data_IF_809170547338
#
_entry.id   IF_809170547338
#
_cell.length_a   1.000
_cell.length_b   1.000
_cell.length_c   1.000
_cell.angle_alpha   90.00
_cell.angle_beta   90.00
_cell.angle_gamma   90.00
#
_symmetry.space_group_name_H-M   'P 1'
#
loop_
_entity.id
_entity.type
_entity.pdbx_description
1 polymer ?
#
# COMPACT_ATOMS: atom_id res chain seq x y z
N UNK A 1 -13.14 14.05 16.13
CA UNK A 1 -12.69 12.65 16.67
C UNK A 1 -13.58 13.16 18.24
N UNK A 2 -14.32 13.89 18.26
CA UNK A 2 -14.79 14.05 19.24
C UNK A 2 -16.02 12.41 19.88
N UNK A 3 -16.09 12.31 19.87
CA UNK A 3 -17.14 10.52 19.63
C UNK A 3 -16.12 9.34 20.48
N UNK A 4 -15.14 9.57 20.22
CA UNK A 4 -13.63 8.41 20.76
C UNK A 4 -13.87 8.45 22.27
N UNK A 5 -14.07 9.35 23.03
CA UNK A 5 -13.54 9.68 24.33
C UNK A 5 -15.49 10.56 25.00
N UNK A 6 -15.99 9.95 25.72
CA UNK A 6 -17.23 10.44 26.55
C UNK A 6 -16.69 10.94 27.79
N UNK A 7 -15.11 11.48 27.85
CA UNK A 7 -14.65 11.87 29.08
C UNK A 7 -14.21 13.62 29.15
N UNK A 8 -14.83 14.10 30.63
CA UNK A 8 -15.05 15.36 30.82
C UNK A 8 -13.73 16.57 30.54
N UNK A 9 -12.32 16.07 29.41
CA UNK A 9 -11.16 16.40 29.03
C UNK A 9 -11.36 15.98 27.64
N UNK A 10 -11.74 16.62 26.51
CA UNK A 10 -11.16 16.52 25.16
C UNK A 10 -9.81 16.21 25.06
N UNK A 11 -9.83 14.90 24.59
CA UNK A 11 -8.72 14.18 24.11
C UNK A 11 -8.50 14.71 22.27
N UNK A 12 -6.87 14.82 21.91
CA UNK A 12 -6.94 14.71 20.66
C UNK A 12 -5.81 13.84 20.99
N UNK A 13 -6.31 13.33 19.40
CA UNK A 13 -5.26 11.97 19.14
C UNK A 13 -4.66 12.37 17.97
N UNK A 14 -3.24 12.78 18.11
CA UNK A 14 -2.36 13.03 17.45
C UNK A 14 -1.75 12.01 16.57
N UNK A 15 -1.65 11.67 15.30
CA UNK A 15 -0.60 11.04 14.80
C UNK A 15 0.38 11.52 14.15
N UNK A 16 1.79 10.68 14.61
CA UNK A 16 2.76 11.68 14.13
C UNK A 16 2.77 11.91 12.82
N UNK A 17 2.74 13.07 12.20
CA UNK A 17 2.35 13.40 10.74
C UNK A 17 3.22 12.79 9.58
N UNK A 18 2.15 12.04 8.84
CA UNK A 18 2.70 11.44 7.73
C UNK A 18 3.89 12.34 6.94
N UNK A 19 4.53 11.49 5.99
CA UNK A 19 5.51 11.89 5.12
C UNK A 19 4.94 13.75 4.33
N UNK A 20 5.18 14.53 4.74
CA UNK A 20 5.27 15.95 4.32
C UNK A 20 6.45 16.45 3.27
N UNK A 21 5.68 15.96 1.59
CA UNK A 21 6.22 16.56 0.64
C UNK A 21 6.39 17.75 0.29
N UNK A 22 7.36 18.06 0.11
CA UNK A 22 7.42 19.83 0.24
C UNK A 22 6.65 20.44 -1.14
N UNK A 23 6.38 19.34 -2.37
CA UNK A 23 5.84 19.98 -3.63
C UNK A 23 4.32 19.89 -3.48
N UNK A 24 4.16 19.27 -2.38
CA UNK A 24 2.41 18.72 -2.20
C UNK A 24 1.38 20.02 -1.62
N UNK A 25 0.81 20.61 -2.19
CA UNK A 25 -0.31 21.63 -0.95
C UNK A 25 -0.92 21.19 0.33
N UNK A 26 -0.60 22.24 1.24
CA UNK A 26 -1.64 21.63 2.42
C UNK A 26 -2.97 20.93 2.60
N UNK A 27 -3.31 20.87 1.02
CA UNK A 27 -5.30 20.56 0.70
C UNK A 27 -4.58 19.22 0.71
N UNK A 28 -3.65 18.90 0.17
CA UNK A 28 -3.50 17.49 -0.88
C UNK A 28 -2.94 16.56 0.19
N UNK A 29 -1.98 16.88 0.87
CA UNK A 29 -1.43 16.53 2.09
C UNK A 29 -2.61 16.12 3.57
N UNK A 30 -3.57 17.02 3.32
CA UNK A 30 -4.60 16.81 4.84
C UNK A 30 -5.97 15.45 4.08
N UNK A 31 -5.80 15.52 2.63
CA UNK A 31 -6.63 14.44 2.03
C UNK A 31 -5.72 13.04 1.46
N UNK A 32 -4.73 12.62 1.21
CA UNK A 32 -4.12 11.65 0.84
C UNK A 32 -3.41 11.63 1.90
N UNK A 33 -3.08 12.02 3.26
CA UNK A 33 -2.13 11.39 4.71
C UNK A 33 -3.14 11.81 5.90
N UNK A 34 -4.54 11.86 5.39
CA UNK A 34 -5.29 11.58 6.38
C UNK A 34 -5.49 10.57 6.80
N UNK A 35 -6.11 9.89 8.50
CA UNK A 35 -6.96 8.53 8.89
C UNK A 35 -8.37 8.95 9.32
N UNK A 36 -9.02 7.87 8.49
CA UNK A 36 -10.05 7.34 8.82
C UNK A 36 -10.22 6.68 10.48
N UNK A 37 -11.05 6.91 11.50
CA UNK A 37 -11.68 6.40 12.17
C UNK A 37 -12.84 5.63 12.21
N UNK A 38 -13.35 5.01 12.78
CA UNK A 38 -14.56 4.36 13.07
C UNK A 38 -14.70 2.75 14.04
N UNK A 39 -15.72 3.00 14.79
CA UNK A 39 -15.60 1.38 15.70
C UNK A 39 -15.40 0.63 14.56
N UNK A 40 -14.84 -0.55 15.02
CA UNK A 40 -14.56 -1.67 14.72
C UNK A 40 -16.44 -3.24 15.62
N UNK A 41 -15.77 -2.64 16.95
CA UNK A 41 -16.82 -3.19 17.55
C UNK A 41 -16.82 -2.35 19.37
N UNK A 42 -17.94 -2.76 20.20
CA UNK A 42 -17.96 -2.10 21.02
C UNK A 42 -19.00 -3.28 22.23
N UNK A 43 -18.66 -3.57 23.11
CA UNK A 43 -18.95 -3.88 24.46
C UNK A 43 -19.31 -2.95 25.76
N UNK A 44 -20.04 -3.74 26.79
CA UNK A 44 -20.20 -2.85 27.74
C UNK A 44 -18.71 -1.86 28.50
N UNK A 45 -17.71 -2.90 27.94
CA UNK A 45 -16.37 -1.77 28.81
C UNK A 45 -15.74 -1.60 28.12
N UNK A 46 -15.50 -1.84 26.71
CA UNK A 46 -14.50 -1.48 25.83
C UNK A 46 -15.36 -1.10 24.35
N UNK A 47 -13.93 -0.40 23.75
CA UNK A 47 -14.78 0.05 22.30
C UNK A 47 -13.31 -0.26 21.31
N UNK A 48 -13.88 -0.89 20.48
CA UNK A 48 -12.23 -1.28 19.23
C UNK A 48 -12.78 -0.62 18.19
N UNK A 49 -11.26 0.67 17.51
CA UNK A 49 -11.23 1.37 16.85
C UNK A 49 -10.57 1.22 16.08
N UNK A 50 -11.22 0.94 14.55
CA UNK A 50 -10.32 0.61 13.66
C UNK A 50 -10.20 1.90 12.67
N UNK A 51 -8.66 2.17 12.88
CA UNK A 51 -7.70 3.14 12.18
C UNK A 51 -7.30 2.61 10.93
N UNK A 52 -7.94 3.42 9.38
CA UNK A 52 -7.37 3.17 8.42
C UNK A 52 -7.18 4.55 7.63
N UNK A 53 -6.06 4.53 6.37
CA UNK A 53 -5.44 5.56 6.15
C UNK A 53 -6.00 5.37 4.82
N UNK A 54 -6.35 7.02 4.18
CA UNK A 54 -7.70 7.64 3.59
C UNK A 54 -7.41 6.40 2.03
N UNK A 55 -6.00 6.82 1.90
CA UNK A 55 -5.52 6.19 0.42
C UNK A 55 -5.57 4.61 0.57
N UNK A 56 -5.78 3.73 1.60
CA UNK A 56 -6.05 2.54 2.05
C UNK A 56 -7.57 2.28 1.66
N UNK A 57 -8.27 3.12 2.30
CA UNK A 57 -9.92 3.29 1.85
C UNK A 57 -10.53 3.14 0.74
N UNK A 58 -9.43 4.22 -0.24
CA UNK A 58 -9.70 4.73 -1.41
C UNK A 58 -9.86 3.75 -2.30
N UNK A 59 -9.04 2.34 -2.76
CA UNK A 59 -8.70 1.21 -3.75
C UNK A 59 -8.86 -0.24 -2.80
N UNK A 60 -9.55 -0.30 -1.65
CA UNK A 60 -9.58 -1.70 -0.94
C UNK A 60 -10.35 -2.11 -2.05
N UNK A 61 -12.02 -1.66 -2.24
CA UNK A 61 -12.97 -2.25 -3.03
C UNK A 61 -12.29 -3.09 -4.32
N UNK A 62 -11.58 -2.14 -5.41
CA UNK A 62 -10.90 -2.39 -6.05
C UNK A 62 -10.05 -3.07 -6.42
N UNK A 63 -9.24 -3.15 -5.27
CA UNK A 63 -8.13 -4.21 -5.06
C UNK A 63 -8.78 -5.49 -4.87
N UNK A 64 -9.69 -5.84 -3.81
CA UNK A 64 -10.66 -7.06 -3.69
C UNK A 64 -11.33 -7.70 -5.25
N UNK A 65 -11.73 -6.72 -6.01
CA UNK A 65 -12.08 -7.07 -7.06
C UNK A 65 -11.03 -7.25 -8.36
N UNK A 66 -10.13 -6.92 -8.44
CA UNK A 66 -8.75 -7.54 -9.12
C UNK A 66 -8.24 -8.39 -8.46
N UNK A 67 -8.31 -8.65 -7.53
CA UNK A 67 -7.60 -9.84 -6.57
C UNK A 67 -9.01 -11.39 -7.00
N UNK A 68 -10.03 -11.04 -7.08
CA UNK A 68 -10.93 -11.96 -7.14
C UNK A 68 -10.57 -12.57 -8.53
N UNK A 69 -10.69 -11.56 -9.57
CA UNK A 69 -10.84 -11.78 -10.82
C UNK A 69 -9.18 -12.75 -11.08
N UNK A 70 -8.26 -12.52 -10.29
CA UNK A 70 -6.81 -13.20 -10.37
C UNK A 70 -6.86 -14.88 -9.74
N UNK A 71 -8.44 -15.28 -9.31
CA UNK A 71 -8.58 -16.31 -8.07
C UNK A 71 -7.35 -16.14 -6.41
N UNK A 72 -7.20 -14.85 -6.38
CA UNK A 72 -6.33 -14.50 -5.25
C UNK A 72 -4.57 -15.21 -5.20
N UNK A 73 -4.27 -15.21 -6.87
CA UNK A 73 -2.77 -15.74 -6.94
C UNK A 73 -1.75 -14.02 -6.98
N UNK A 74 -2.40 -13.28 -7.33
CA UNK A 74 -1.68 -11.72 -6.87
C UNK A 74 -1.61 -11.34 -5.67
N UNK A 75 -0.47 -10.62 -5.17
CA UNK A 75 -0.33 -10.42 -3.83
C UNK A 75 -0.90 -8.85 -3.52
N UNK A 76 -2.20 -8.80 -2.26
CA UNK A 76 -3.52 -7.62 -2.46
C UNK A 76 -2.03 -6.31 -2.31
N UNK A 77 -1.26 -6.23 -1.56
CA UNK A 77 -0.11 -5.08 -1.59
C UNK A 77 0.01 -4.63 -2.92
N UNK A 78 0.48 -5.38 -4.02
CA UNK A 78 1.07 -5.24 -5.26
C UNK A 78 -0.34 -4.86 -5.79
N UNK A 79 -1.16 -4.99 -6.26
CA UNK A 79 -2.47 -4.90 -6.70
C UNK A 79 -3.07 -3.84 -6.03
N UNK A 80 -2.97 -2.95 -4.63
CA UNK A 80 -3.20 -2.19 -4.31
C UNK A 80 -2.17 -0.65 -4.46
N UNK A 81 -1.16 -0.88 -4.59
CA UNK A 81 0.28 0.31 -5.17
C UNK A 81 0.36 0.30 -6.71
N UNK A 82 -0.29 -1.02 -7.18
CA UNK A 82 -0.56 -0.68 -9.14
C UNK A 82 -1.67 -0.06 -9.44
N UNK A 83 -2.92 0.10 -8.17
CA UNK A 83 -4.14 0.85 -8.60
C UNK A 83 -4.11 2.22 -8.09
N UNK A 84 -2.75 2.50 -6.97
CA UNK A 84 -2.34 4.01 -6.84
C UNK A 84 -1.51 4.59 -8.06
N UNK A 85 -0.43 3.59 -8.51
CA UNK A 85 0.30 4.15 -9.74
C UNK A 85 -0.53 4.82 -10.76
N UNK A 86 -1.53 4.11 -10.99
CA UNK A 86 -2.73 4.88 -12.16
C UNK A 86 -4.13 5.52 -11.23
N UNK A 87 -3.53 6.10 -10.32
CA UNK A 87 -5.30 7.04 -9.50
C UNK A 87 -6.64 5.88 -9.51
N UNK A 88 -6.44 4.74 -9.78
CA UNK A 88 -7.64 3.94 -9.23
C UNK A 88 -7.87 3.16 -10.45
N UNK A 89 -7.46 3.50 -11.55
CA UNK A 89 -7.74 2.78 -13.17
C UNK A 89 -7.38 1.50 -13.37
N UNK A 90 -8.39 0.72 -13.30
CA UNK A 90 -8.61 -0.74 -12.98
C UNK A 90 -8.04 -1.60 -14.12
N UNK A 91 -8.49 -0.43 -15.63
CA UNK A 91 -8.11 -1.15 -17.06
C UNK A 91 -6.54 -0.80 -17.12
N UNK A 92 -5.92 -0.28 -16.80
CA UNK A 92 -4.44 0.12 -16.90
C UNK A 92 -3.89 -0.84 -15.60
N UNK A 93 -4.49 -0.60 -14.81
CA UNK A 93 -4.04 -1.37 -13.35
C UNK A 93 -3.87 -2.91 -14.07
N UNK A 94 -4.83 -3.84 -14.84
CA UNK A 94 -5.07 -4.67 -15.27
C UNK A 94 -4.01 -5.34 -15.87
N UNK A 95 -4.08 -3.87 -17.14
CA UNK A 95 -2.70 -4.50 -18.02
C UNK A 95 -1.44 -4.62 -17.52
N UNK A 96 -1.10 -3.67 -16.41
CA UNK A 96 0.48 -3.09 -15.99
C UNK A 96 0.54 -4.66 -14.68
N UNK A 97 -0.32 -5.16 -14.50
CA UNK A 97 -0.68 -6.55 -13.24
C UNK A 97 -0.07 -7.92 -14.28
N UNK A 98 -1.11 -7.69 -15.29
CA UNK A 98 -0.74 -8.70 -16.74
C UNK A 98 0.71 -8.87 -17.73
N UNK A 99 1.38 -7.70 -18.08
CA UNK A 99 2.98 -7.26 -18.11
C UNK A 99 3.79 -7.88 -17.05
N UNK A 100 3.65 -7.45 -15.63
CA UNK A 100 4.56 -7.94 -14.66
C UNK A 100 4.66 -9.06 -14.42
N UNK A 101 3.38 -9.74 -14.51
CA UNK A 101 3.38 -11.56 -14.48
C UNK A 101 4.52 -11.96 -15.33
N UNK A 102 3.75 -11.66 -16.86
CA UNK A 102 4.84 -11.74 -18.01
C UNK A 102 6.48 -12.18 -17.75
N UNK A 103 6.42 -10.04 -17.31
CA UNK A 103 8.07 -10.67 -16.78
C UNK A 103 8.43 -11.10 -15.98
N UNK A 104 7.93 -11.65 -14.99
CA UNK A 104 8.68 -11.87 -13.83
C UNK A 104 8.75 -13.45 -13.85
N UNK A 105 8.26 -14.12 -15.19
CA UNK A 105 9.14 -15.83 -15.75
C UNK A 105 9.99 -15.39 -17.04
N UNK A 106 10.08 -14.18 -17.65
CA UNK A 106 10.96 -13.91 -18.58
C UNK A 106 12.78 -13.86 -18.03
N UNK A 107 13.25 -14.26 -18.89
CA UNK A 107 14.82 -13.85 -18.63
C UNK A 107 15.48 -14.46 -17.10
N UNK A 108 14.86 -15.31 -16.23
CA UNK A 108 14.78 -15.57 -14.94
C UNK A 108 15.01 -13.97 -14.32
N UNK A 109 14.49 -13.39 -14.60
CA UNK A 109 13.95 -12.30 -13.60
C UNK A 109 13.68 -12.46 -12.02
N UNK A 110 12.94 -13.32 -11.55
CA UNK A 110 12.83 -13.93 -10.22
C UNK A 110 14.37 -14.03 -9.88
N UNK A 111 14.68 -14.92 -10.44
CA UNK A 111 16.47 -15.10 -9.96
C UNK A 111 17.21 -14.41 -10.22
N UNK A 112 17.19 -13.46 -10.35
CA UNK A 112 18.13 -12.46 -10.83
C UNK A 112 18.07 -11.50 -8.97
N UNK A 113 16.22 -11.29 -9.09
CA UNK A 113 15.73 -10.59 -7.90
C UNK A 113 16.59 -11.39 -6.53
N UNK A 114 16.72 -12.45 -6.53
CA UNK A 114 17.23 -13.24 -5.51
C UNK A 114 18.70 -12.92 -5.29
N UNK A 115 19.71 -12.61 -6.20
CA UNK A 115 20.90 -12.33 -6.08
C UNK A 115 20.88 -10.93 -5.24
N UNK A 116 19.89 -9.87 -5.29
CA UNK A 116 19.97 -8.92 -5.19
C UNK A 116 18.93 -8.87 -3.66
N UNK A 117 18.47 -9.47 -3.18
CA UNK A 117 17.05 -9.86 -2.29
C UNK A 117 17.55 -8.82 -1.04
N UNK A 118 18.95 -9.20 -0.49
CA UNK A 118 19.44 -8.49 0.54
C UNK A 118 19.65 -7.02 0.53
N UNK A 119 19.99 -6.31 -0.75
CA UNK A 119 20.04 -4.80 -0.39
C UNK A 119 19.04 -4.51 -0.39
N UNK A 120 17.47 -5.04 -0.87
CA UNK A 120 16.32 -4.56 -0.31
C UNK A 120 16.14 -4.88 1.56
N UNK A 121 16.12 -6.03 1.53
CA UNK A 121 16.17 -6.22 3.49
C UNK A 121 16.76 -5.24 4.59
N UNK A 122 18.41 -4.72 3.83
CA UNK A 122 19.14 -3.77 4.08
C UNK A 122 18.18 -2.85 4.57
N UNK A 123 17.11 -1.87 3.50
CA UNK A 123 16.22 -0.90 3.35
C UNK A 123 14.76 -1.20 4.50
N UNK A 124 14.82 -2.21 5.07
CA UNK A 124 13.90 -2.87 5.44
C UNK A 124 12.78 -3.30 4.79
N UNK A 125 13.15 -3.19 3.07
CA UNK A 125 11.61 -3.95 2.55
C UNK A 125 11.65 -5.46 2.16
N UNK A 126 10.61 -6.21 3.14
CA UNK A 126 10.69 -7.50 3.34
C UNK A 126 9.71 -8.36 2.56
N UNK A 127 9.02 -7.24 1.88
CA UNK A 127 8.06 -8.03 0.92
C UNK A 127 8.53 -8.18 -0.40
N UNK A 128 8.64 -9.21 -0.35
CA UNK A 128 9.22 -9.92 -2.27
C UNK A 128 8.81 -9.75 -3.35
N UNK A 129 7.46 -9.38 -3.08
CA UNK A 129 6.47 -9.07 -4.14
C UNK A 129 6.50 -7.73 -4.42
N UNK A 130 6.86 -7.00 -3.64
CA UNK A 130 6.85 -5.10 -4.19
C UNK A 130 8.06 -5.39 -4.46
N UNK A 131 9.30 -6.01 -3.92
CA UNK A 131 10.67 -5.76 -4.63
C UNK A 131 10.62 -5.72 -5.63
N UNK A 132 10.12 -7.57 -6.44
CA UNK A 132 10.03 -7.43 -7.74
C UNK A 132 9.39 -6.76 -8.26
N UNK A 133 7.97 -5.82 -8.73
CA UNK A 133 7.56 -5.36 -8.56
C UNK A 133 8.13 -3.86 -9.47
N UNK A 134 8.64 -3.27 -8.03
CA UNK A 134 9.82 -2.25 -7.87
C UNK A 134 10.96 -2.43 -9.18
N UNK A 135 11.79 -3.67 -9.14
CA UNK A 135 12.12 -3.74 -10.42
C UNK A 135 11.70 -3.90 -11.87
N UNK A 136 10.61 -4.25 -11.73
CA UNK A 136 10.21 -4.19 -13.09
C UNK A 136 9.64 -2.57 -13.51
N UNK A 137 8.83 -1.97 -12.63
CA UNK A 137 8.29 -0.80 -12.30
C UNK A 137 9.70 0.18 -13.05
N UNK A 138 10.66 -0.07 -12.39
CA UNK A 138 12.52 0.58 -12.70
C UNK A 138 12.99 0.45 -14.19
N UNK A 139 12.57 -1.16 -14.89
CA UNK A 139 12.97 -1.21 -16.08
C UNK A 139 12.64 -0.93 -17.19
N UNK A 140 11.07 -0.91 -16.66
CA UNK A 140 9.91 0.04 -17.50
C UNK A 140 9.84 1.54 -18.00
N UNK A 141 11.19 1.99 -17.07
CA UNK A 141 10.84 3.72 -17.04
C UNK A 141 9.62 3.76 -16.35
N UNK A 142 8.72 3.39 -15.23
CA UNK A 142 7.53 4.11 -14.90
C UNK A 142 7.51 4.42 -13.41
N UNK A 143 8.64 4.14 -13.17
CA UNK A 143 9.54 5.24 -11.61
C UNK A 143 10.87 6.06 -12.07
N UNK A 144 10.18 7.27 -11.19
CA UNK A 144 11.49 8.28 -11.12
C UNK A 144 12.53 7.49 -10.85
N UNK A 145 12.54 6.76 -9.20
CA UNK A 145 13.42 6.77 -8.43
C UNK A 145 13.91 5.28 -8.65
N UNK A 146 15.31 4.83 -7.88
CA UNK A 146 15.73 3.64 -8.39
C UNK A 146 14.70 2.14 -7.89
N UNK A 147 15.00 0.87 -7.38
CA UNK A 147 13.70 -0.14 -7.35
C UNK A 147 13.95 -0.35 -5.77
N UNK A 148 14.61 0.09 -5.24
CA UNK A 148 15.17 -0.18 -3.88
C UNK A 148 14.34 1.01 -3.10
N UNK A 149 14.75 2.13 -3.57
CA UNK A 149 14.16 3.29 -3.11
C UNK A 149 12.38 3.73 -3.16
N UNK A 150 11.94 3.27 -4.16
CA UNK A 150 10.57 2.95 -4.56
C UNK A 150 9.97 2.16 -3.74
N UNK A 151 10.62 0.41 -3.49
CA UNK A 151 10.10 -0.19 -2.63
C UNK A 151 10.01 0.02 -0.98
N UNK A 152 11.66 0.92 -0.42
CA UNK A 152 11.29 1.40 0.82
C UNK A 152 10.60 2.60 1.05
N UNK A 153 9.96 3.77 0.01
CA UNK A 153 8.83 4.35 -0.14
C UNK A 153 7.63 3.55 0.35
N UNK A 154 7.22 2.83 -0.53
CA UNK A 154 5.90 1.89 -0.82
C UNK A 154 6.08 0.96 0.94
N UNK A 155 7.17 0.83 1.54
CA UNK A 155 7.27 -0.09 2.71
C UNK A 155 6.89 1.11 3.82
N UNK A 156 7.45 2.16 3.88
CA UNK A 156 7.05 2.99 4.48
C UNK A 156 6.20 4.10 4.61
N UNK A 157 5.34 4.43 3.76
CA UNK A 157 4.57 5.09 3.31
C UNK A 157 2.66 4.47 3.26
N UNK A 158 2.89 3.21 2.56
CA UNK A 158 1.81 2.13 2.90
C UNK A 158 1.43 1.17 3.50
N UNK A 159 2.86 0.99 4.31
CA UNK A 159 2.52 0.20 5.39
C UNK A 159 2.59 -1.35 4.92
N UNK A 160 2.11 -1.83 3.91
CA UNK A 160 1.57 -3.37 3.37
C UNK A 160 0.57 -3.53 4.22
N UNK A 161 -0.27 -3.26 4.20
CA UNK A 161 -1.55 -3.41 5.02
C UNK A 161 -1.96 -4.68 5.06
N UNK A 162 -2.27 -5.57 3.54
CA UNK A 162 -2.83 -6.63 3.71
C UNK A 162 -2.20 -7.78 4.09
N UNK A 163 -2.43 -8.64 4.58
CA UNK A 163 -2.12 -9.95 5.30
C UNK A 163 -2.59 -11.00 4.54
N UNK A 164 -2.11 -12.43 4.84
CA UNK A 164 -2.62 -13.80 3.94
C UNK A 164 -3.91 -13.80 4.29
N UNK A 165 -4.40 -13.56 5.43
CA UNK A 165 -5.93 -13.62 6.10
C UNK A 165 -6.88 -12.95 5.10
N UNK A 166 -6.46 -11.81 4.76
CA UNK A 166 -7.30 -11.34 3.92
C UNK A 166 -7.48 -11.64 2.38
N UNK A 167 -7.04 -12.40 1.91
CA UNK A 167 -7.70 -13.27 0.73
C UNK A 167 -8.58 -14.06 0.94
N UNK A 168 -10.13 -13.75 1.32
CA UNK A 168 -11.27 -14.57 1.60
C UNK A 168 -11.52 -15.17 0.39
#
# INVERSE_FOLDING_TARGET
VSWISPFKHEREILFSRSRTYYNADEKMHKEQHAWNAKVESEDEYTQMILLTWVKYDQYIQQTMQISAMWNHKINLNLIHIALDNYNGDMNNTIELLFKFEQWKFQNNNEQQYKKKANKFLEKRCCNHNINLFSIFLAEEGLIKYGSIEFAAACTANNGLSFVEKDKK
#
